data_IF_560556865432
#
_entry.id   IF_560556865432
#
_cell.length_a   1.000
_cell.length_b   1.000
_cell.length_c   1.000
_cell.angle_alpha   90.00
_cell.angle_beta   90.00
_cell.angle_gamma   90.00
#
_symmetry.space_group_name_H-M   'P 1'
#
loop_
_entity.id
_entity.type
_entity.pdbx_description
1 polymer ?
#
# COMPACT_ATOMS: atom_id res chain seq x y z
N UNK A 1 -7.38 16.35 26.29
CA UNK A 1 -7.89 16.07 25.81
C UNK A 1 -7.34 16.12 23.78
N UNK A 2 -6.62 15.41 23.67
CA UNK A 2 -5.81 15.72 22.19
C UNK A 2 -7.33 15.76 21.05
N UNK A 3 -6.79 16.80 20.25
CA UNK A 3 -8.15 17.22 19.30
C UNK A 3 -8.14 16.21 18.60
N UNK A 4 -8.96 15.88 17.88
CA UNK A 4 -9.62 14.88 17.25
C UNK A 4 -8.26 14.88 15.88
N UNK A 5 -7.84 15.71 15.11
CA UNK A 5 -6.96 16.39 14.31
C UNK A 5 -5.65 15.71 14.52
N UNK A 6 -5.23 15.97 16.09
CA UNK A 6 -4.14 15.22 16.24
C UNK A 6 -3.97 13.52 16.37
N UNK A 7 -4.89 13.44 17.14
CA UNK A 7 -5.13 11.69 16.49
C UNK A 7 -4.89 11.20 15.03
N UNK A 8 -5.72 11.87 14.78
CA UNK A 8 -5.47 11.50 12.69
C UNK A 8 -3.95 11.45 12.35
N UNK A 9 -3.24 12.42 13.34
CA UNK A 9 -1.85 12.69 12.34
C UNK A 9 -1.02 11.60 13.23
N UNK A 10 -1.21 10.97 14.48
CA UNK A 10 -0.88 10.27 14.75
C UNK A 10 -0.98 9.17 14.35
N UNK A 11 -2.61 8.91 13.77
CA UNK A 11 -2.63 7.11 13.20
C UNK A 11 -1.99 7.21 12.31
N UNK A 12 -1.99 8.31 11.30
CA UNK A 12 -1.12 8.22 10.07
C UNK A 12 0.46 8.11 10.19
N UNK A 13 1.34 8.23 11.06
CA UNK A 13 2.58 8.19 11.46
C UNK A 13 2.95 6.89 12.35
N UNK A 14 1.84 6.30 12.82
CA UNK A 14 2.12 5.04 13.13
C UNK A 14 1.20 3.82 12.93
N UNK A 15 1.32 4.03 11.82
CA UNK A 15 0.26 2.78 11.36
C UNK A 15 0.37 1.01 11.82
N UNK A 16 1.63 1.09 12.15
CA UNK A 16 1.81 -0.11 12.95
C UNK A 16 1.19 -0.57 13.98
N UNK A 17 0.43 0.29 14.78
CA UNK A 17 -0.83 -0.04 15.87
C UNK A 17 -2.10 -1.14 15.32
N UNK A 18 -2.03 -0.40 14.26
CA UNK A 18 -3.23 -1.56 13.29
C UNK A 18 -3.08 -2.52 12.99
N UNK A 19 -1.47 -3.31 12.57
CA UNK A 19 -1.17 -4.45 12.72
C UNK A 19 -1.72 -5.92 13.43
N UNK A 20 -2.11 -6.72 12.71
CA UNK A 20 -2.12 -8.04 13.45
C UNK A 20 -1.11 -8.97 13.82
N UNK A 21 -1.49 -9.41 15.17
CA UNK A 21 -0.38 -10.09 16.07
C UNK A 21 0.68 -11.14 15.06
N UNK A 22 0.10 -11.61 14.06
CA UNK A 22 0.90 -12.71 13.23
C UNK A 22 2.46 -11.38 12.22
N UNK A 23 1.80 -9.96 12.45
CA UNK A 23 2.56 -9.22 12.22
C UNK A 23 3.79 -8.48 13.09
N UNK A 24 3.30 -8.78 14.00
CA UNK A 24 4.44 -8.15 15.52
C UNK A 24 6.35 -7.91 14.82
N UNK A 25 6.59 -7.35 15.69
CA UNK A 25 7.27 -6.64 15.74
C UNK A 25 8.67 -7.69 16.43
N UNK A 26 9.34 -8.17 15.33
CA UNK A 26 10.94 -9.06 16.05
C UNK A 26 11.63 -8.43 16.27
N UNK A 27 12.38 -8.19 17.33
CA UNK A 27 13.06 -7.20 18.57
C UNK A 27 14.49 -8.19 18.41
N UNK A 28 15.78 -7.60 18.14
CA UNK A 28 16.59 -8.08 18.84
C UNK A 28 17.07 -8.03 20.15
N UNK A 29 18.19 -8.49 20.92
CA UNK A 29 18.27 -8.10 22.22
C UNK A 29 18.69 -6.37 22.47
N UNK A 30 19.51 -6.28 21.78
CA UNK A 30 19.97 -4.61 22.02
C UNK A 30 18.78 -3.99 21.45
N UNK A 31 17.76 -3.84 20.51
CA UNK A 31 16.80 -3.32 20.56
C UNK A 31 15.50 -3.52 21.49
N UNK A 32 15.40 -4.55 22.16
CA UNK A 32 14.73 -4.79 23.60
C UNK A 32 15.02 -4.00 24.27
N UNK A 33 16.36 -3.86 24.87
CA UNK A 33 17.21 -3.26 25.75
C UNK A 33 16.43 -1.33 25.57
N UNK A 34 16.67 -0.89 24.14
CA UNK A 34 16.59 0.37 23.85
C UNK A 34 15.18 0.96 24.30
N UNK A 35 14.13 0.07 23.88
CA UNK A 35 12.83 0.46 24.18
C UNK A 35 12.75 -0.29 25.79
N UNK A 36 13.13 -0.80 26.44
CA UNK A 36 12.67 -1.04 27.81
C UNK A 36 13.63 0.54 28.73
N UNK A 37 15.04 0.43 28.55
CA UNK A 37 15.05 1.93 28.49
C UNK A 37 14.29 3.19 28.52
N UNK A 38 13.64 3.47 27.38
CA UNK A 38 12.62 4.61 27.22
C UNK A 38 11.40 4.54 28.56
N UNK A 39 10.84 2.87 28.29
CA UNK A 39 9.95 3.00 28.83
C UNK A 39 10.35 3.03 30.66
N UNK A 40 11.78 2.92 31.30
CA UNK A 40 11.84 3.05 32.45
C UNK A 40 12.32 4.67 32.36
N UNK A 41 12.63 5.40 32.03
CA UNK A 41 12.68 6.56 31.59
C UNK A 41 11.20 7.67 31.90
N UNK A 42 10.59 7.00 31.15
CA UNK A 42 8.97 7.09 31.28
C UNK A 42 8.40 7.08 32.10
N UNK A 43 8.71 5.80 32.99
CA UNK A 43 8.13 5.83 34.72
C UNK A 43 8.84 6.54 35.21
N UNK A 44 10.14 6.76 34.94
CA UNK A 44 11.01 7.50 36.37
C UNK A 44 10.37 9.05 36.27
N UNK A 45 9.86 9.53 35.01
CA UNK A 45 9.43 10.50 34.78
C UNK A 45 7.63 11.64 35.77
N UNK A 46 7.04 10.03 35.39
CA UNK A 46 5.87 10.08 35.69
C UNK A 46 5.83 9.74 37.37
N UNK A 47 7.06 8.96 37.87
CA UNK A 47 6.93 8.60 39.46
C UNK A 47 7.42 9.84 40.06
N UNK A 48 8.24 10.91 39.55
CA UNK A 48 8.61 11.99 40.59
C UNK A 48 7.75 13.15 40.46
N UNK A 49 8.23 14.25 41.25
CA UNK A 49 7.55 15.30 41.67
C UNK A 49 7.15 16.31 39.86
N UNK A 50 5.97 16.57 39.92
CA UNK A 50 5.35 17.27 38.86
C UNK A 50 6.23 18.53 38.52
N UNK A 51 6.82 18.93 37.69
CA UNK A 51 7.24 20.32 37.55
C UNK A 51 6.55 20.94 35.90
N UNK A 52 6.55 22.25 35.55
CA UNK A 52 7.03 22.20 34.40
C UNK A 52 7.14 22.33 33.19
N UNK A 53 8.45 21.28 33.40
CA UNK A 53 9.00 20.43 31.94
C UNK A 53 8.31 19.18 32.33
N UNK A 54 7.94 18.03 32.99
CA UNK A 54 7.39 16.59 33.20
C UNK A 54 6.44 16.61 31.91
N UNK A 55 5.76 17.20 31.73
CA UNK A 55 4.78 17.04 30.46
C UNK A 55 5.54 16.84 29.31
N UNK A 56 6.80 18.19 28.86
CA UNK A 56 7.35 18.35 27.67
C UNK A 56 8.47 16.38 27.80
N UNK A 57 8.75 16.41 28.63
CA UNK A 57 9.76 15.30 28.80
C UNK A 57 9.07 14.02 28.73
N UNK A 58 8.28 14.17 29.59
CA UNK A 58 7.12 13.14 28.89
C UNK A 58 6.58 12.54 27.72
N UNK A 59 6.52 13.77 26.61
CA UNK A 59 5.91 12.99 25.55
C UNK A 59 7.09 13.65 24.47
N UNK A 60 8.24 13.60 25.05
CA UNK A 60 9.18 13.43 23.93
C UNK A 60 10.05 11.97 24.35
N UNK A 61 9.71 11.95 25.45
CA UNK A 61 10.32 10.15 25.58
C UNK A 61 9.08 9.19 25.15
N UNK A 62 7.98 9.60 24.93
CA UNK A 62 7.08 9.00 24.18
C UNK A 62 7.31 8.70 22.41
N UNK A 63 7.62 9.88 22.59
CA UNK A 63 7.63 10.05 20.79
C UNK A 63 9.36 8.81 20.37
N UNK A 64 9.99 9.72 21.42
CA UNK A 64 11.65 8.55 20.61
C UNK A 64 10.88 7.02 21.04
N UNK A 65 10.25 6.49 21.72
CA UNK A 65 9.84 5.21 21.93
C UNK A 65 9.43 4.93 20.65
N UNK A 66 8.34 5.69 20.32
CA UNK A 66 7.45 5.28 19.26
C UNK A 66 8.54 5.48 17.66
N UNK A 67 9.13 6.45 17.64
CA UNK A 67 10.39 6.42 16.58
C UNK A 67 10.97 5.21 16.56
N UNK A 68 11.84 4.53 17.67
CA UNK A 68 12.18 3.30 18.00
C UNK A 68 11.65 2.18 17.22
N UNK A 69 9.99 2.14 17.63
CA UNK A 69 9.38 1.39 16.64
C UNK A 69 8.80 1.22 15.61
N UNK A 70 8.90 2.81 15.20
CA UNK A 70 9.10 2.85 13.39
C UNK A 70 10.08 2.61 12.69
N UNK A 71 10.98 2.79 13.59
CA UNK A 71 12.52 2.30 12.78
C UNK A 71 13.07 0.76 12.51
N UNK A 72 12.45 0.02 13.63
CA UNK A 72 12.37 -1.44 13.91
C UNK A 72 11.45 -2.41 12.87
N UNK A 73 10.33 -1.62 12.97
CA UNK A 73 9.77 -1.88 11.64
C UNK A 73 10.35 -1.76 9.84
N UNK A 74 10.69 -0.58 10.23
CA UNK A 74 11.24 -0.07 8.97
C UNK A 74 12.44 -1.63 8.94
N UNK A 75 13.11 -1.19 9.13
CA UNK A 75 14.20 -2.73 9.31
C UNK A 75 13.40 -3.97 8.97
N UNK A 76 12.68 -4.51 9.30
CA UNK A 76 11.58 -5.82 9.42
C UNK A 76 11.71 -5.75 7.96
N UNK A 77 10.59 -5.12 7.36
CA UNK A 77 10.61 -4.60 6.40
C UNK A 77 11.40 -5.20 5.22
N UNK A 78 12.67 -4.32 5.87
CA UNK A 78 14.09 -4.47 4.24
C UNK A 78 14.67 -6.17 4.63
N UNK A 79 14.50 -6.87 6.08
CA UNK A 79 15.29 -7.73 6.19
C UNK A 79 14.23 -9.35 5.52
N UNK A 80 13.13 -9.25 6.00
CA UNK A 80 12.10 -9.44 5.06
C UNK A 80 11.58 -9.64 3.69
N UNK A 81 12.49 -9.86 3.67
CA UNK A 81 12.98 -9.39 1.51
C UNK A 81 11.51 -9.95 0.84
N UNK A 82 12.22 -12.05 0.73
CA UNK A 82 12.22 -12.92 0.66
C UNK A 82 10.42 -12.87 1.10
N UNK A 83 10.20 -13.14 2.47
CA UNK A 83 8.80 -12.96 2.77
C UNK A 83 7.86 -12.32 2.00
N UNK A 84 8.29 -10.57 2.00
CA UNK A 84 7.43 -9.54 1.30
C UNK A 84 7.40 -9.92 -0.38
N UNK A 85 8.67 -10.69 -0.87
CA UNK A 85 8.16 -10.78 -2.66
C UNK A 85 7.03 -11.78 -2.40
N UNK A 86 7.33 -13.17 -1.60
CA UNK A 86 6.06 -14.00 -1.82
C UNK A 86 4.78 -13.70 -1.67
N UNK A 87 4.97 -12.74 -0.42
CA UNK A 87 3.41 -12.00 -0.27
C UNK A 87 2.91 -10.92 -1.26
N UNK A 88 3.94 -10.44 -2.25
CA UNK A 88 3.41 -9.63 -3.28
C UNK A 88 3.04 -10.11 -4.54
N UNK A 89 3.52 -11.82 -4.62
CA UNK A 89 3.17 -12.69 -5.59
C UNK A 89 2.12 -13.00 -5.04
N UNK A 90 1.40 -13.36 -4.27
CA UNK A 90 0.17 -13.98 -3.82
C UNK A 90 -0.88 -12.59 -4.12
N UNK A 91 -0.87 -11.79 -3.51
CA UNK A 91 -1.32 -10.43 -3.60
C UNK A 91 -1.72 -10.29 -5.15
N UNK A 92 -0.89 -10.35 -6.41
CA UNK A 92 -0.73 -10.55 -7.38
C UNK A 92 -1.31 -11.27 -7.77
N UNK A 93 -1.43 -12.49 -7.72
CA UNK A 93 -2.16 -13.87 -8.07
C UNK A 93 -3.64 -13.93 -7.76
N UNK A 94 -3.99 -12.99 -6.04
CA UNK A 94 -5.33 -12.86 -5.74
C UNK A 94 -5.76 -11.92 -6.55
N UNK A 95 -5.57 -11.08 -6.84
CA UNK A 95 -5.68 -9.55 -7.72
C UNK A 95 -6.49 -10.14 -9.47
N UNK A 96 -5.53 -11.21 -10.16
CA UNK A 96 -5.45 -11.86 -11.11
C UNK A 96 -6.70 -12.68 -10.79
N UNK A 97 -7.00 -13.39 -9.88
CA UNK A 97 -7.91 -14.48 -9.64
C UNK A 97 -9.52 -13.60 -9.43
N UNK A 98 -9.68 -12.60 -9.05
CA UNK A 98 -10.41 -11.93 -8.84
C UNK A 98 -11.31 -11.41 -10.53
N UNK A 99 -10.47 -10.53 -11.01
CA UNK A 99 -10.01 -10.51 -12.96
C UNK A 99 -10.67 -11.37 -13.37
N UNK A 100 -10.54 -12.85 -13.06
CA UNK A 100 -10.42 -13.83 -14.10
C UNK A 100 -11.84 -14.44 -13.98
N UNK A 101 -12.23 -14.64 -12.57
CA UNK A 101 -13.72 -15.30 -11.84
C UNK A 101 -14.81 -14.76 -12.77
N UNK A 102 -14.66 -14.20 -13.59
CA UNK A 102 -16.03 -13.53 -14.14
C UNK A 102 -17.35 -13.18 -13.17
N UNK A 103 -17.18 -13.07 -11.82
CA UNK A 103 -17.77 -12.22 -10.54
C UNK A 103 -17.81 -10.72 -10.88
N UNK A 104 -17.64 -10.02 -12.33
CA UNK A 104 -17.37 -8.46 -12.30
C UNK A 104 -18.61 -7.81 -12.15
N UNK A 105 -19.35 -8.88 -13.02
CA UNK A 105 -21.45 -8.25 -12.52
C UNK A 105 -21.72 -8.18 -11.48
N UNK A 106 -21.54 -6.75 -11.04
CA UNK A 106 -22.18 -6.56 -9.29
C UNK A 106 -21.46 -6.89 -7.89
N UNK A 107 -20.21 -7.45 -8.56
CA UNK A 107 -19.35 -7.74 -7.08
C UNK A 107 -18.58 -6.94 -6.53
N UNK A 108 -18.56 -5.88 -7.50
CA UNK A 108 -17.74 -4.20 -7.16
C UNK A 108 -16.17 -4.28 -7.58
N UNK A 109 -15.37 -3.64 -7.07
CA UNK A 109 -14.32 -3.53 -7.30
C UNK A 109 -13.91 -4.51 -5.71
N UNK A 110 -11.87 -5.10 -6.19
CA UNK A 110 -11.77 -5.39 -5.25
C UNK A 110 -11.14 -4.87 -3.73
N UNK A 111 -11.74 -5.31 -2.56
CA UNK A 111 -11.35 -3.91 -1.63
C UNK A 111 -10.07 -4.22 -1.08
N UNK A 112 -9.12 -3.33 -0.48
CA UNK A 112 -8.28 -3.31 0.44
C UNK A 112 -8.12 -4.75 1.35
N UNK A 113 -9.51 -4.23 2.15
CA UNK A 113 -9.92 -5.11 3.31
C UNK A 113 -9.97 -6.68 2.80
N UNK A 114 -10.45 -7.09 1.58
CA UNK A 114 -11.17 -8.58 1.14
C UNK A 114 -9.70 -8.87 0.41
N UNK A 115 -8.69 -8.86 0.10
CA UNK A 115 -7.56 -9.04 -0.71
C UNK A 115 -6.91 -9.47 1.05
N UNK A 116 -6.69 -8.46 1.65
CA UNK A 116 -5.80 -8.38 2.80
C UNK A 116 -6.52 -9.45 4.01
N UNK A 117 -7.43 -10.28 3.95
CA UNK A 117 -8.51 -11.22 4.31
C UNK A 117 -7.59 -12.24 3.97
N UNK A 118 -7.80 -11.86 2.54
CA UNK A 118 -7.23 -13.32 1.99
C UNK A 118 -6.11 -13.58 2.05
N UNK A 119 -5.41 -12.89 2.18
CA UNK A 119 -3.43 -13.04 2.61
C UNK A 119 -3.43 -12.96 4.28
N UNK A 120 -4.65 -13.02 5.12
CA UNK A 120 -3.93 -13.09 6.66
C UNK A 120 -3.19 -12.29 7.18
N UNK A 121 -3.34 -11.05 6.29
CA UNK A 121 -2.63 -9.58 6.53
C UNK A 121 -3.61 -8.60 7.11
N UNK A 122 -3.19 -7.51 8.04
CA UNK A 122 -4.09 -6.40 7.99
C UNK A 122 -3.85 -5.59 6.84
N UNK A 123 -5.18 -4.46 6.61
CA UNK A 123 -5.01 -4.12 5.54
C UNK A 123 -3.73 -2.74 5.37
N UNK A 124 -3.36 -2.32 6.77
CA UNK A 124 -2.30 -1.35 6.92
C UNK A 124 -0.74 -1.76 6.69
N UNK A 125 -0.65 -3.07 7.04
CA UNK A 125 0.56 -3.97 6.79
C UNK A 125 0.58 -4.04 5.06
N UNK A 126 -0.71 -4.71 4.96
CA UNK A 126 -0.49 -4.58 3.38
C UNK A 126 -0.40 -3.31 2.56
N UNK A 127 -0.95 -2.42 3.20
CA UNK A 127 -0.49 -1.26 2.28
C UNK A 127 0.97 -0.49 2.41
N UNK A 128 1.61 -0.65 3.58
CA UNK A 128 2.92 -0.27 3.87
C UNK A 128 4.12 -1.42 3.05
N UNK A 129 3.95 -2.69 2.96
CA UNK A 129 4.75 -3.42 2.44
C UNK A 129 4.18 -3.39 0.92
N UNK A 130 3.13 -3.53 0.03
CA UNK A 130 3.13 -2.58 -1.24
C UNK A 130 3.72 -1.54 -1.30
N UNK A 131 3.87 -0.49 -0.12
CA UNK A 131 4.18 0.91 -0.49
C UNK A 131 5.70 1.03 -0.48
N UNK A 132 6.71 -0.28 0.45
CA UNK A 132 8.12 -0.06 0.34
C UNK A 132 8.37 -0.79 -1.15
N UNK A 133 7.89 -2.07 -1.64
CA UNK A 133 8.15 -2.92 -2.49
C UNK A 133 8.08 -2.39 -3.74
N UNK A 134 6.77 -1.29 -4.01
CA UNK A 134 6.25 -0.65 -5.13
C UNK A 134 6.31 0.57 -4.96
N UNK A 135 6.29 1.12 -4.17
CA UNK A 135 5.94 2.67 -4.13
C UNK A 135 4.65 2.97 -4.32
N UNK A 136 3.62 2.24 -4.55
CA UNK A 136 2.66 2.29 -4.53
C UNK A 136 1.48 1.62 -3.01
N UNK A 137 0.62 2.87 -2.64
CA UNK A 137 -0.35 1.54 -1.53
C UNK A 137 -1.46 1.03 -1.98
N UNK A 138 -2.08 0.14 -1.37
CA UNK A 138 -2.66 -0.80 -1.97
C UNK A 138 -3.68 -0.48 -2.98
N UNK A 139 -4.42 0.52 -2.69
CA UNK A 139 -5.65 1.55 -3.83
C UNK A 139 -4.34 1.74 -4.52
N UNK A 140 -3.90 2.57 -4.79
CA UNK A 140 -3.12 2.77 -6.03
C UNK A 140 -2.87 1.89 -7.08
N UNK A 141 -2.17 0.51 -6.47
CA UNK A 141 -1.94 -0.53 -7.18
C UNK A 141 -2.92 -1.50 -7.53
N UNK A 142 -3.93 -1.37 -7.02
CA UNK A 142 -5.18 -1.98 -7.39
C UNK A 142 -5.93 -0.91 -8.88
N UNK A 143 -6.41 -0.03 -8.75
CA UNK A 143 -5.79 0.89 -9.33
C UNK A 143 -5.55 1.09 -10.86
N UNK A 144 -4.07 0.99 -10.30
CA UNK A 144 -3.40 0.50 -11.78
C UNK A 144 -3.21 -0.30 -12.42
N UNK A 145 -3.70 -1.58 -12.14
CA UNK A 145 -3.79 -2.87 -12.53
C UNK A 145 -5.33 -2.93 -13.28
N UNK A 146 -6.52 -1.84 -12.64
CA UNK A 146 -7.23 -2.05 -13.30
C UNK A 146 -7.41 -0.94 -14.83
N UNK A 147 -6.58 0.11 -14.60
CA UNK A 147 -5.98 0.66 -15.88
C UNK A 147 -5.07 0.05 -16.97
N UNK A 148 -4.69 -1.05 -16.73
CA UNK A 148 -3.78 -1.49 -17.47
C UNK A 148 -4.82 -2.87 -17.72
N UNK A 149 -5.94 -3.50 -16.96
CA UNK A 149 -6.77 -4.38 -17.88
C UNK A 149 -7.89 -3.52 -18.74
N UNK A 150 -7.75 -2.22 -18.27
CA UNK A 150 -8.75 -1.40 -19.60
C UNK A 150 -7.93 -1.52 -20.45
N UNK A 151 -7.06 -1.32 -20.60
CA UNK A 151 -5.87 -1.12 -21.87
C UNK A 151 -5.45 -2.05 -22.75
N UNK A 152 -5.90 -3.20 -22.02
CA UNK A 152 -6.13 -4.68 -22.43
C UNK A 152 -7.24 -5.09 -23.27
N UNK A 153 -8.38 -4.60 -22.54
CA UNK A 153 -9.74 -4.79 -23.35
C UNK A 153 -10.16 -3.35 -24.55
N UNK A 154 -9.48 -2.59 -24.58
CA UNK A 154 -8.74 -1.49 -25.61
C UNK A 154 -8.79 -2.28 -27.04
N UNK A 155 -7.31 -2.56 -26.63
CA UNK A 155 -6.64 -3.09 -28.25
C UNK A 155 -7.64 -4.29 -28.38
N UNK A 156 -7.48 -5.42 -27.63
CA UNK A 156 -8.03 -6.38 -27.66
C UNK A 156 -9.87 -6.95 -27.99
N UNK A 157 -10.22 -5.81 -27.83
CA UNK A 157 -12.57 -5.80 -28.03
C UNK A 157 -12.66 -4.85 -28.62
N UNK A 158 -14.11 -4.89 -29.17
CA UNK A 158 -14.66 -3.86 -29.84
C UNK A 158 -15.70 -3.24 -28.58
N UNK A 159 -15.35 -3.65 -27.36
CA UNK A 159 -16.28 -2.72 -26.33
C UNK A 159 -16.60 -1.73 -26.26
N UNK A 160 -17.78 -1.09 -25.94
CA UNK A 160 -17.92 0.61 -25.45
C UNK A 160 -17.27 0.83 -24.46
N UNK A 161 -16.70 1.44 -24.04
CA UNK A 161 -16.50 2.22 -22.81
C UNK A 161 -17.18 1.95 -21.86
N UNK A 162 -18.80 2.07 -21.79
CA UNK A 162 -19.99 1.44 -20.98
C UNK A 162 -19.54 0.00 -20.28
N UNK A 163 -19.40 -0.69 -21.25
CA UNK A 163 -19.84 -2.46 -21.41
C UNK A 163 -18.10 -2.53 -20.70
N UNK A 164 -17.23 -1.86 -21.12
CA UNK A 164 -15.52 -2.06 -20.12
C UNK A 164 -15.73 -2.04 -18.81
N UNK A 165 -16.26 -0.46 -18.39
CA UNK A 165 -16.67 -0.80 -17.03
C UNK A 165 -17.07 -1.29 -16.61
N UNK A 166 -18.35 -2.18 -16.84
CA UNK A 166 -18.64 -3.27 -16.21
C UNK A 166 -18.44 -4.24 -16.18
N UNK A 167 -17.25 -4.50 -17.27
CA UNK A 167 -16.85 -6.24 -17.40
C UNK A 167 -15.44 -5.53 -16.41
N UNK A 168 -14.86 -4.57 -15.88
CA UNK A 168 -14.08 -4.28 -14.97
C UNK A 168 -14.61 -4.12 -13.39
N UNK A 169 -15.71 -4.26 -13.42
CA UNK A 169 -16.73 -4.10 -12.23
C UNK A 169 -17.45 -3.30 -11.63
N UNK A 170 -17.29 -2.03 -12.44
CA UNK A 170 -17.68 -0.76 -11.99
C UNK A 170 -18.69 -0.80 -11.99
N UNK A 171 -19.37 -0.29 -10.98
CA UNK A 171 -20.81 -0.39 -10.68
C UNK A 171 -21.53 0.87 -11.84
N UNK A 172 -20.94 2.07 -11.66
CA UNK A 172 -21.01 3.30 -12.07
C UNK A 172 -20.01 3.73 -13.15
N UNK A 173 -20.63 3.58 -14.74
CA UNK A 173 -19.24 3.89 -15.67
C UNK A 173 -18.82 5.23 -15.54
N UNK A 174 -19.05 6.21 -15.05
CA UNK A 174 -19.15 7.94 -14.82
C UNK A 174 -17.43 7.35 -14.08
N UNK A 175 -17.62 6.44 -13.02
CA UNK A 175 -16.46 6.65 -11.93
C UNK A 175 -15.16 5.95 -12.77
N UNK A 176 -15.19 4.65 -13.46
CA UNK A 176 -14.59 3.99 -14.12
C UNK A 176 -13.98 5.16 -15.66
N UNK A 177 -14.38 6.17 -16.02
CA UNK A 177 -13.89 7.17 -16.91
C UNK A 177 -13.22 7.96 -16.34
N UNK A 178 -13.68 8.65 -15.18
CA UNK A 178 -12.93 9.75 -14.14
C UNK A 178 -11.41 8.89 -13.64
N UNK A 179 -11.73 7.77 -13.19
CA UNK A 179 -10.16 6.94 -13.28
C UNK A 179 -9.48 6.69 -13.63
N UNK A 180 -9.86 6.43 -15.44
CA UNK A 180 -9.42 5.99 -16.23
C UNK A 180 -9.08 7.23 -17.12
N UNK A 181 -9.41 8.64 -16.87
CA UNK A 181 -8.62 9.68 -17.90
C UNK A 181 -7.75 10.58 -16.67
N UNK A 182 -7.73 10.17 -14.86
CA UNK A 182 -6.76 10.54 -14.14
C UNK A 182 -5.76 10.21 -14.07
N UNK A 183 -6.21 8.89 -14.48
CA UNK A 183 -4.88 7.71 -14.54
C UNK A 183 -3.91 7.31 -15.49
N UNK A 184 -4.21 7.87 -16.90
CA UNK A 184 -4.42 7.85 -18.33
C UNK A 184 -3.23 9.31 -18.51
N UNK A 185 -3.58 10.49 -17.82
CA UNK A 185 -2.91 11.53 -17.85
C UNK A 185 -1.57 10.83 -16.88
N UNK A 186 -1.80 10.37 -16.41
CA UNK A 186 -0.28 10.05 -15.33
C UNK A 186 0.88 9.50 -16.12
N UNK A 187 0.77 9.89 -17.34
CA UNK A 187 2.36 10.07 -18.40
C UNK A 187 3.43 10.56 -17.60
N UNK A 188 3.45 11.60 -16.81
CA UNK A 188 4.39 11.86 -16.18
C UNK A 188 4.67 11.16 -14.34
N UNK A 189 5.37 10.12 -14.80
CA UNK A 189 5.63 9.50 -13.24
C UNK A 189 6.99 9.45 -13.43
N UNK A 190 8.04 9.66 -12.91
CA UNK A 190 9.52 9.78 -12.70
C UNK A 190 9.99 8.40 -13.06
N UNK A 191 11.41 8.90 -14.35
CA UNK A 191 11.81 7.49 -14.63
C UNK A 191 12.02 6.50 -13.71
N UNK A 192 12.13 7.27 -12.49
CA UNK A 192 12.48 5.75 -11.11
C UNK A 192 11.48 5.31 -11.04
N UNK A 193 9.62 5.69 -10.79
CA UNK A 193 8.67 5.54 -10.76
C UNK A 193 8.39 4.15 -12.03
N UNK A 194 8.92 4.23 -13.29
CA UNK A 194 8.26 3.55 -14.00
C UNK A 194 9.29 2.47 -14.36
N UNK A 195 10.54 2.56 -13.97
CA UNK A 195 11.26 1.53 -13.53
C UNK A 195 10.81 0.51 -13.10
N UNK A 196 10.40 0.80 -11.88
CA UNK A 196 10.16 -0.13 -10.50
C UNK A 196 8.13 -0.46 -11.65
N UNK A 197 7.41 0.05 -11.31
CA UNK A 197 6.62 -0.36 -12.55
C UNK A 197 6.64 -1.50 -13.66
N UNK A 198 7.80 -1.22 -14.34
CA UNK A 198 7.90 -2.05 -15.53
C UNK A 198 8.82 -3.09 -14.99
N UNK A 199 9.46 -3.25 -14.01
CA UNK A 199 10.34 -4.16 -13.23
C UNK A 199 9.17 -5.49 -12.88
N UNK A 200 8.61 -5.17 -12.09
CA UNK A 200 7.08 -5.67 -11.76
C UNK A 200 6.21 -6.17 -12.46
N UNK A 201 5.48 -5.77 -13.60
CA UNK A 201 4.43 -5.98 -14.46
C UNK A 201 5.43 -6.67 -15.91
N UNK A 202 6.70 -6.69 -16.05
CA UNK A 202 7.53 -7.00 -17.19
C UNK A 202 6.78 -8.16 -17.95
N UNK A 203 6.39 -9.00 -17.02
CA UNK A 203 5.81 -10.38 -17.95
C UNK A 203 4.49 -10.09 -19.12
N UNK A 204 3.89 -9.05 -18.61
CA UNK A 204 2.51 -8.00 -19.65
C UNK A 204 2.92 -7.02 -19.93
N UNK A 205 4.03 -6.29 -20.25
CA UNK A 205 4.97 -5.34 -20.75
C UNK A 205 5.61 -5.93 -22.11
N UNK A 206 5.60 -6.92 -22.45
CA UNK A 206 6.66 -7.70 -23.30
C UNK A 206 5.52 -8.16 -24.61
N UNK A 207 4.12 -7.87 -24.15
CA UNK A 207 2.96 -8.01 -25.46
C UNK A 207 2.77 -7.02 -26.15
N UNK A 208 3.00 -5.81 -25.11
CA UNK A 208 1.95 -4.29 -25.46
C UNK A 208 3.15 -3.72 -26.11
N UNK A 209 4.56 -3.74 -25.52
CA UNK A 209 5.98 -2.64 -26.19
C UNK A 209 5.46 -2.84 -27.83
N UNK A 210 5.32 -3.93 -28.94
CA UNK A 210 5.11 -3.98 -30.22
C UNK A 210 4.10 -3.14 -30.46
N UNK A 211 2.63 -3.00 -30.05
CA UNK A 211 1.88 -2.23 -31.03
C UNK A 211 1.85 -0.49 -30.46
N UNK A 212 2.46 -0.46 -29.58
CA UNK A 212 2.76 1.26 -29.29
C UNK A 212 3.70 1.82 -30.41
N UNK A 213 4.65 0.77 -31.31
CA UNK A 213 5.76 1.37 -32.14
C UNK A 213 4.92 1.64 -33.30
N UNK A 214 3.82 0.81 -33.75
CA UNK A 214 2.79 1.23 -35.06
C UNK A 214 2.33 2.31 -35.18
N UNK A 215 1.71 2.86 -34.12
CA UNK A 215 0.94 4.05 -34.05
C UNK A 215 1.99 5.62 -34.18
N UNK A 216 3.02 5.60 -34.08
CA UNK A 216 4.10 6.44 -33.86
C UNK A 216 4.60 6.76 -35.80
N UNK A 217 4.09 6.10 -36.54
CA UNK A 217 4.48 6.02 -37.65
C UNK A 217 3.05 6.74 -38.90
N UNK A 218 2.28 6.90 -38.21
CA UNK A 218 0.70 7.33 -38.95
C UNK A 218 0.03 8.76 -38.69
N UNK A 219 1.33 10.08 -38.29
CA UNK A 219 1.32 11.34 -38.06
C UNK A 219 2.63 11.71 -38.42
#
# INVERSE_FOLDING_TARGET
VLSSSRKSLVNRQYRFFSYATNEALHLSDKEKSNLRDCVARLRSEIAENTDNHSQTLIVSNLELLLNYCRRYYDRQFITRKSANSSLLAQFESELDAWFRSGKKSGAGLPSVKSLAEKLHVSPNYLSDLLKKETGMNTQDYIHAYLIEEARNLLVGTDLSVRAMAYTLGFEYPQYFSRLFKSKSLFRILSPSQKRLIFRHFSPFFSYVAPAMRLQKRKN
#
